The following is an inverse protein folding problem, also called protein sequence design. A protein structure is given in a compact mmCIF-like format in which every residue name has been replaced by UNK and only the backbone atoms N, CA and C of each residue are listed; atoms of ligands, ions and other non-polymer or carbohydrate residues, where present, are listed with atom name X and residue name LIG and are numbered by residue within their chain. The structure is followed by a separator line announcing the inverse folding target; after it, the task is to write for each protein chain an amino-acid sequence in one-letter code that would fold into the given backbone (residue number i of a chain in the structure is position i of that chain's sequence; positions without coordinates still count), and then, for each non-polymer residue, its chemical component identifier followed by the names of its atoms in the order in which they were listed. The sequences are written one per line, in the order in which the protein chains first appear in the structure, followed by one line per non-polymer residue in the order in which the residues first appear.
data_IF_989405266243
#
_entry.id   IF_989405266243
#
_cell.length_a   1.000
_cell.length_b   1.000
_cell.length_c   1.000
_cell.angle_alpha   90.00
_cell.angle_beta   90.00
_cell.angle_gamma   90.00
#
_symmetry.space_group_name_H-M   'P 1'
#
loop_
_entity.id
_entity.type
_entity.pdbx_description
1 polymer ?
#
# COMPACT_ATOMS: atom_id res chain seq x y z
N UNK A 1 -2.45 10.53 -17.10
CA UNK A 1 -3.15 10.01 -17.59
C UNK A 1 -4.66 10.82 -16.84
N UNK A 2 -4.68 11.50 -15.74
CA UNK A 2 -6.04 12.67 -15.48
C UNK A 2 -5.54 13.73 -14.92
N UNK A 3 -4.22 14.36 -15.37
CA UNK A 3 -4.08 15.52 -15.84
C UNK A 3 -3.14 16.24 -14.42
N UNK A 4 -2.95 17.42 -14.56
CA UNK A 4 -1.96 17.87 -12.67
C UNK A 4 -2.66 17.81 -11.59
N UNK A 5 -3.80 17.87 -11.60
CA UNK A 5 -4.78 18.87 -10.77
C UNK A 5 -5.22 17.30 -10.12
N UNK A 6 -5.55 16.42 -10.22
CA UNK A 6 -5.88 14.96 -10.08
C UNK A 6 -4.51 14.33 -9.35
N UNK A 7 -3.50 14.53 -9.56
CA UNK A 7 -2.18 14.23 -9.37
C UNK A 7 -1.89 15.21 -7.40
N UNK A 8 -2.15 15.99 -7.68
CA UNK A 8 -2.01 16.85 -6.52
C UNK A 8 -2.98 17.04 -5.67
N UNK A 9 -4.73 16.70 -6.20
CA UNK A 9 -5.20 16.60 -5.01
C UNK A 9 -5.15 15.11 -4.58
N UNK A 10 -4.58 13.84 -5.23
CA UNK A 10 -4.36 12.78 -4.64
C UNK A 10 -3.03 12.78 -3.67
N UNK A 11 -2.23 13.57 -4.03
CA UNK A 11 -1.00 13.91 -3.29
C UNK A 11 -1.30 14.22 -1.53
N UNK A 12 -2.13 15.46 -1.96
CA UNK A 12 -2.75 16.30 -0.64
C UNK A 12 -3.70 15.40 0.09
N UNK A 13 -4.83 14.45 -0.10
CA UNK A 13 -5.43 13.12 0.30
C UNK A 13 -4.57 12.51 1.39
N UNK A 14 -3.44 11.80 0.03
CA UNK A 14 -2.57 10.77 0.57
C UNK A 14 -1.93 11.32 1.81
N UNK A 15 -1.00 12.77 1.62
CA UNK A 15 -0.55 13.50 2.78
C UNK A 15 -1.47 13.58 4.39
N UNK A 16 -3.03 13.86 4.21
CA UNK A 16 -3.99 13.99 4.83
C UNK A 16 -4.88 12.83 5.37
N UNK A 17 -4.08 11.72 5.29
CA UNK A 17 -4.76 10.26 5.74
C UNK A 17 -4.50 10.35 7.36
N UNK A 18 -5.05 10.01 8.48
CA UNK A 18 -4.92 9.89 9.77
C UNK A 18 -3.54 9.29 10.18
N UNK A 19 -2.84 8.47 9.60
CA UNK A 19 -1.38 8.10 9.78
C UNK A 19 -0.73 8.42 8.91
N UNK A 20 -0.77 10.11 8.70
CA UNK A 20 -0.10 10.58 7.33
C UNK A 20 1.29 10.96 8.37
N UNK A 21 1.06 11.47 9.48
CA UNK A 21 2.25 11.77 10.48
C UNK A 21 3.52 10.64 10.49
N UNK A 22 3.20 9.56 10.21
CA UNK A 22 4.29 8.73 9.47
C UNK A 22 5.24 9.29 8.84
N UNK A 23 4.57 9.37 7.64
CA UNK A 23 5.64 9.77 6.38
C UNK A 23 6.98 11.02 6.98
N UNK A 24 6.47 11.75 8.45
CA UNK A 24 7.97 12.84 8.96
C UNK A 24 8.35 12.28 9.82
N UNK A 25 8.20 11.05 10.26
CA UNK A 25 8.90 10.32 11.02
C UNK A 25 9.80 9.30 10.22
N UNK A 26 10.92 9.11 11.58
CA UNK A 26 12.05 8.16 10.51
C UNK A 26 11.88 6.48 10.19
N UNK A 27 10.85 6.38 9.05
CA UNK A 27 10.00 4.72 9.08
C UNK A 27 10.05 4.96 7.37
N UNK A 28 10.59 3.78 6.96
CA UNK A 28 11.04 3.27 5.68
C UNK A 28 9.28 3.65 4.68
N UNK A 29 8.31 4.02 5.39
CA UNK A 29 6.72 4.11 4.63
C UNK A 29 7.47 5.28 3.32
N UNK A 30 7.70 6.45 3.73
CA UNK A 30 7.92 7.44 2.63
C UNK A 30 8.71 7.05 1.53
N UNK A 31 9.77 6.01 2.08
CA UNK A 31 10.58 5.63 0.68
C UNK A 31 10.09 4.39 0.24
N UNK A 32 9.29 4.02 0.88
CA UNK A 32 8.60 2.76 -0.09
C UNK A 32 7.79 3.11 -0.75
N UNK A 33 6.62 4.04 -0.10
CA UNK A 33 5.96 4.78 -1.08
C UNK A 33 6.01 5.69 -2.54
N UNK A 34 6.92 6.25 -2.07
CA UNK A 34 8.12 7.22 -3.41
C UNK A 34 8.86 5.84 -4.59
N UNK A 35 9.47 5.21 -4.06
CA UNK A 35 9.61 4.03 -5.08
C UNK A 35 8.60 3.28 -5.49
N UNK A 36 7.56 2.96 -4.52
CA UNK A 36 5.94 2.15 -5.38
C UNK A 36 5.52 2.99 -6.25
N UNK A 37 5.43 4.71 -6.21
CA UNK A 37 4.57 5.31 -7.60
C UNK A 37 5.50 5.52 -8.46
N UNK A 38 7.18 5.79 -8.12
CA UNK A 38 8.10 5.73 -9.32
C UNK A 38 8.11 4.91 -10.25
N UNK A 39 8.01 2.91 -9.96
CA UNK A 39 8.23 1.96 -10.20
C UNK A 39 6.43 1.98 -10.96
N UNK A 40 5.68 2.25 -10.31
CA UNK A 40 4.33 2.32 -11.46
C UNK A 40 4.35 3.25 -12.42
N UNK A 41 4.29 4.09 -11.88
CA UNK A 41 4.63 4.93 -13.05
C UNK A 41 5.94 4.95 -14.17
N UNK A 42 6.92 4.46 -13.91
CA UNK A 42 7.67 3.82 -15.29
C UNK A 42 7.27 2.81 -15.64
N UNK A 43 6.18 1.89 -15.15
CA UNK A 43 5.72 0.83 -15.85
C UNK A 43 5.08 0.69 -16.47
N UNK A 44 3.50 2.07 -16.07
CA UNK A 44 2.49 2.49 -16.69
C UNK A 44 3.52 3.67 -18.01
N UNK A 45 4.31 4.16 -18.46
CA UNK A 45 5.61 4.89 -19.24
C UNK A 45 5.92 3.34 -19.52
N UNK A 46 6.05 2.53 -19.80
CA UNK A 46 6.51 1.34 -20.61
C UNK A 46 8.60 1.55 -20.49
N UNK A 47 9.03 1.92 -19.10
CA UNK A 47 10.31 1.85 -18.74
C UNK A 47 10.76 0.78 -18.49
N UNK A 48 10.76 -0.40 -18.38
CA UNK A 48 10.68 -1.76 -17.53
C UNK A 48 11.81 -1.54 -16.92
N UNK A 49 12.60 -1.67 -17.61
CA UNK A 49 14.43 -1.73 -16.84
C UNK A 49 14.21 -0.76 -15.20
N UNK A 50 13.67 0.84 -15.19
CA UNK A 50 13.45 1.33 -14.15
C UNK A 50 12.40 1.04 -13.29
N UNK A 51 11.17 0.56 -13.74
CA UNK A 51 10.36 -0.27 -13.27
C UNK A 51 11.00 -1.32 -12.68
N UNK A 52 11.98 -2.23 -12.89
CA UNK A 52 12.21 -3.28 -12.38
C UNK A 52 13.42 -2.99 -11.33
N UNK A 53 14.47 -1.91 -11.63
CA UNK A 53 15.05 -1.45 -10.58
C UNK A 53 14.48 -0.87 -9.41
N UNK A 54 13.71 0.49 -9.71
CA UNK A 54 12.83 0.53 -8.41
C UNK A 54 11.80 -0.73 -7.35
N UNK A 55 11.46 -1.68 -7.83
CA UNK A 55 10.79 -2.38 -7.76
C UNK A 55 11.83 -3.54 -6.55
N UNK A 56 13.12 -3.33 -7.57
CA UNK A 56 14.16 -4.32 -6.73
C UNK A 56 14.09 -3.54 -5.00
N UNK A 57 15.04 -2.17 -5.50
CA UNK A 57 15.01 -1.31 -4.22
C UNK A 57 13.08 -1.07 -3.27
N UNK A 58 12.14 -1.27 -3.65
CA UNK A 58 11.12 -1.47 -2.61
C UNK A 58 11.10 -2.31 -1.72
N UNK A 59 11.32 -3.35 -2.57
CA UNK A 59 11.77 -5.35 -2.09
C UNK A 59 12.50 -5.23 -0.92
N UNK A 60 13.37 -4.47 -0.92
CA UNK A 60 14.61 -4.33 -0.05
C UNK A 60 14.33 -3.55 1.11
N UNK A 61 13.31 -2.56 0.90
CA UNK A 61 12.76 -1.94 2.05
C UNK A 61 11.68 -2.59 3.14
N UNK A 62 10.99 -3.45 2.52
CA UNK A 62 10.05 -3.72 3.41
C UNK A 62 9.38 -5.18 2.24
N UNK A 63 8.94 -6.43 3.19
CA UNK A 63 8.22 -7.36 3.06
C UNK A 63 6.44 -7.53 1.69
N UNK A 64 6.12 -5.72 2.08
CA UNK A 64 5.18 -5.69 1.48
C UNK A 64 5.82 -5.17 -0.24
N UNK A 65 7.18 -4.73 -0.49
CA UNK A 65 7.43 -4.70 -1.80
C UNK A 65 6.85 -5.77 -2.80
N UNK A 66 6.64 -6.76 -2.06
CA UNK A 66 6.12 -7.91 -3.24
C UNK A 66 4.82 -7.84 -4.03
N UNK A 67 4.30 -6.32 -3.35
CA UNK A 67 2.99 -5.82 -4.06
C UNK A 67 2.77 -5.30 -5.54
N UNK A 68 4.55 -4.21 -5.00
CA UNK A 68 5.10 -3.69 -6.24
C UNK A 68 5.89 -4.75 -7.28
N UNK A 69 6.76 -5.67 -7.21
CA UNK A 69 7.01 -6.90 -7.81
C UNK A 69 5.80 -7.66 -8.73
N UNK A 70 4.40 -7.63 -7.64
CA UNK A 70 3.27 -8.61 -8.44
C UNK A 70 2.73 -7.36 -8.95
N UNK A 71 2.81 -6.12 -9.31
CA UNK A 71 2.58 -5.18 -10.16
C UNK A 71 3.01 -5.06 -11.45
N UNK A 72 4.73 -4.68 -10.95
CA UNK A 72 4.96 -4.91 -12.32
C UNK A 72 5.38 -5.86 -13.20
N UNK A 73 5.47 -7.45 -12.42
CA UNK A 73 5.10 -8.62 -13.18
C UNK A 73 3.97 -8.65 -13.98
N UNK A 74 3.03 -8.79 -13.77
CA UNK A 74 1.79 -8.77 -13.84
C UNK A 74 1.16 -7.91 -15.23
N UNK A 75 1.82 -6.59 -15.31
CA UNK A 75 1.98 -5.48 -16.36
C UNK A 75 2.66 -6.70 -17.58
N UNK A 76 3.89 -6.63 -16.68
CA UNK A 76 4.97 -7.09 -18.54
C UNK A 76 4.03 -8.16 -18.68
N UNK A 77 3.78 -9.18 -18.04
CA UNK A 77 2.58 -10.28 -19.03
C UNK A 77 2.06 -9.83 -19.60
N UNK A 78 0.98 -8.72 -18.77
CA UNK A 78 -0.55 -8.61 -20.26
C UNK A 78 0.47 -8.03 -20.85
N UNK A 79 1.69 -6.96 -21.41
CA UNK A 79 2.06 -6.65 -22.07
C UNK A 79 2.71 -7.73 -23.52
N UNK A 80 3.04 -8.88 -22.91
CA UNK A 80 3.38 -10.22 -23.86
C UNK A 80 2.68 -10.75 -24.16
N UNK A 81 1.43 -10.81 -23.74
CA UNK A 81 0.08 -11.54 -24.00
C UNK A 81 -0.85 -10.92 -25.22
N UNK A 82 -0.46 -9.45 -24.87
CA UNK A 82 -1.29 -8.65 -25.69
C UNK A 82 -0.46 -8.27 -27.06
N UNK A 83 1.01 -8.13 -27.15
CA UNK A 83 1.89 -8.08 -28.68
C UNK A 83 2.28 -9.14 -29.14
N UNK A 84 1.94 -10.17 -30.02
CA UNK A 84 2.23 -11.25 -30.60
C UNK A 84 4.02 -10.84 -30.76
N UNK A 85 4.75 -11.92 -29.92
CA UNK A 85 6.39 -12.29 -30.30
C UNK A 85 7.26 -10.72 -29.21
N UNK A 86 6.20 -10.43 -28.36
CA UNK A 86 7.14 -9.35 -27.45
C UNK A 86 7.70 -10.19 -26.63
N UNK A 87 9.02 -10.13 -26.17
CA UNK A 87 10.08 -10.29 -25.33
C UNK A 87 9.97 -10.09 -23.92
N UNK A 88 9.52 -10.76 -22.95
CA UNK A 88 9.67 -10.43 -21.29
C UNK A 88 10.50 -9.11 -21.10
N UNK A 89 10.18 -8.23 -20.70
CA UNK A 89 10.98 -7.42 -20.10
C UNK A 89 12.27 -7.29 -19.16
N UNK A 90 13.18 -7.46 -19.07
CA UNK A 90 14.36 -7.61 -18.59
C UNK A 90 13.68 -6.94 -16.74
N UNK A 91 12.99 -5.69 -16.99
CA UNK A 91 12.57 -5.23 -15.72
C UNK A 91 11.85 -5.54 -14.64
N UNK A 92 10.54 -7.16 -15.49
CA UNK A 92 10.28 -7.84 -14.83
C UNK A 92 11.14 -8.80 -14.15
N UNK A 93 12.26 -9.02 -14.70
CA UNK A 93 12.87 -10.68 -14.19
C UNK A 93 14.07 -10.00 -12.68
N UNK A 94 14.18 -8.62 -12.95
CA UNK A 94 14.85 -7.73 -12.20
C UNK A 94 14.08 -7.73 -10.51
N UNK A 95 12.54 -6.99 -10.92
CA UNK A 95 11.96 -6.94 -10.02
C UNK A 95 11.72 -7.56 -8.39
N UNK A 96 11.45 -8.98 -8.78
CA UNK A 96 11.84 -9.58 -7.47
C UNK A 96 13.35 -9.88 -6.48
N UNK A 97 14.88 -9.26 -7.42
CA UNK A 97 15.57 -8.93 -6.93
C UNK A 97 15.80 -8.89 -5.23
N UNK A 98 15.43 -7.82 -5.33
CA UNK A 98 15.26 -7.25 -4.12
C UNK A 98 14.97 -8.14 -2.65
N UNK A 99 13.54 -8.22 -2.79
CA UNK A 99 12.74 -9.21 -2.20
C UNK A 99 13.43 -10.84 -2.16
N UNK A 100 14.03 -11.20 -2.91
CA UNK A 100 14.49 -12.75 -2.77
C UNK A 100 16.15 -12.75 -3.03
N UNK A 101 16.51 -11.63 -2.57
CA UNK A 101 18.12 -11.13 -2.44
C UNK A 101 17.95 -11.33 -0.56
N UNK A 102 16.93 -10.17 -0.15
CA UNK A 102 17.43 -9.90 1.74
C UNK A 102 16.31 -11.22 1.77
N UNK A 103 15.36 -11.95 1.40
CA UNK A 103 14.89 -13.36 2.16
C UNK A 103 16.22 -14.46 1.91
N UNK A 104 17.21 -14.13 0.88
CA UNK A 104 18.11 -15.29 0.57
C UNK A 104 19.20 -14.69 1.90
N UNK A 105 19.45 -13.66 1.68
CA UNK A 105 20.47 -13.34 2.78
C UNK A 105 20.23 -13.67 4.05
N UNK A 106 18.94 -13.19 4.76
CA UNK A 106 18.50 -13.93 6.32
C UNK A 106 18.44 -15.42 6.39
N UNK A 107 18.11 -15.99 5.27
CA UNK A 107 18.51 -17.60 5.15
C UNK A 107 20.03 -18.12 5.57
N UNK A 108 21.05 -17.14 4.82
CA UNK A 108 22.09 -17.64 4.68
C UNK A 108 22.73 -17.09 6.30
N UNK A 109 22.03 -15.99 6.79
CA UNK A 109 22.88 -15.47 8.74
C UNK A 109 22.13 -16.22 9.19
N UNK A 110 20.77 -16.62 8.92
CA UNK A 110 20.17 -17.82 10.44
C UNK A 110 20.81 -19.60 10.05
N UNK A 111 21.16 -20.06 8.79
CA UNK A 111 21.92 -21.25 8.23
C UNK A 111 20.51 -22.41 8.30
N UNK A 112 19.40 -21.45 7.86
CA UNK A 112 18.33 -22.07 6.90
C UNK A 112 17.44 -21.77 5.84
N UNK A 113 17.09 -22.22 4.58
CA UNK A 113 16.63 -21.91 3.50
C UNK A 113 14.99 -20.90 3.94
N UNK A 114 14.38 -21.42 4.67
CA UNK A 114 13.27 -20.43 4.97
C UNK A 114 13.32 -19.86 6.51
N UNK A 115 14.53 -19.49 6.94
CA UNK A 115 15.09 -18.47 7.80
C UNK A 115 14.10 -17.06 7.81
N UNK A 116 14.18 -16.79 6.96
CA UNK A 116 13.12 -15.06 7.47
C UNK A 116 12.05 -15.60 7.54
N UNK A 117 10.79 -16.66 6.81
CA UNK A 117 9.89 -17.39 7.42
C UNK A 117 9.49 -17.19 9.09
N UNK A 118 10.96 -18.05 9.38
CA UNK A 118 10.92 -18.40 10.69
C UNK A 118 11.21 -17.53 11.89
N UNK A 119 12.02 -16.62 11.31
CA UNK A 119 11.86 -15.72 12.39
C UNK A 119 10.43 -14.59 12.27
N UNK A 120 10.37 -14.40 10.72
CA UNK A 120 8.76 -13.80 10.91
C UNK A 120 7.69 -14.53 11.87
N UNK A 121 7.75 -15.32 12.04
CA UNK A 121 6.78 -16.59 12.59
C UNK A 121 6.76 -16.23 14.31
N UNK A 122 8.30 -15.85 14.69
CA UNK A 122 9.07 -15.55 15.57
C UNK A 122 8.20 -14.15 16.65
N UNK A 123 8.26 -13.50 15.45
CA UNK A 123 7.58 -12.08 15.99
C UNK A 123 6.28 -12.24 15.56
N UNK A 124 4.96 -13.73 15.84
CA UNK A 124 3.82 -13.32 15.63
C UNK A 124 2.95 -13.26 13.75
N UNK A 125 4.47 -12.63 13.07
CA UNK A 125 3.85 -12.87 11.77
C UNK A 125 3.88 -13.73 10.69
N UNK A 126 3.03 -13.86 10.16
CA UNK A 126 2.75 -14.94 9.38
C UNK A 126 1.51 -14.91 8.31
N UNK A 127 1.39 -15.85 7.12
CA UNK A 127 0.39 -16.06 6.20
C UNK A 127 -1.45 -17.03 6.89
N UNK A 128 -1.86 -16.27 6.79
CA UNK A 128 -2.99 -16.91 8.25
C UNK A 128 -4.57 -17.46 7.26
N UNK A 129 -4.42 -16.58 6.13
CA UNK A 129 -5.70 -16.62 5.46
C UNK A 129 -6.92 -15.47 6.05
N UNK A 130 -6.31 -14.04 6.93
CA UNK A 130 -6.88 -13.49 7.63
C UNK A 130 -7.83 -13.98 8.79
N UNK A 131 -7.41 -15.20 8.98
CA UNK A 131 -8.14 -15.23 10.19
C UNK A 131 -8.00 -14.81 11.76
N UNK A 132 -6.95 -15.21 12.21
CA UNK A 132 -6.27 -13.91 13.14
C UNK A 132 -7.16 -12.74 12.84
N UNK A 133 -7.14 -11.99 11.89
CA UNK A 133 -7.60 -10.99 11.80
C UNK A 133 -9.14 -10.86 11.82
N UNK A 134 -10.12 -11.78 11.10
CA UNK A 134 -11.22 -11.90 11.78
C UNK A 134 -11.54 -12.22 12.97
N UNK A 135 -10.83 -12.86 13.81
CA UNK A 135 -11.03 -13.12 15.30
C UNK A 135 -10.58 -11.74 16.18
N UNK A 136 -9.70 -10.96 15.54
CA UNK A 136 -9.40 -9.65 16.58
C UNK A 136 -10.24 -8.44 16.32
N UNK A 137 -11.05 -8.81 14.84
CA UNK A 137 -11.89 -7.70 14.37
C UNK A 137 -13.32 -8.38 15.44
N UNK A 138 -13.59 -9.70 16.05
CA UNK A 138 -14.56 -9.96 16.47
C UNK A 138 -14.58 -9.58 17.78
N UNK A 139 -13.47 -10.03 18.52
CA UNK A 139 -12.87 -9.51 19.70
C UNK A 139 -13.30 -8.24 19.92
N UNK A 140 -12.81 -7.19 19.09
CA UNK A 140 -13.01 -5.92 18.96
C UNK A 140 -14.40 -5.31 18.99
N UNK A 141 -15.48 -6.01 18.09
CA UNK A 141 -16.46 -5.72 18.11
C UNK A 141 -17.77 -6.39 19.56
N UNK A 142 -17.16 -7.02 20.11
CA UNK A 142 -18.15 -8.40 21.22
C UNK A 142 -17.42 -7.32 22.69
N UNK A 143 -16.42 -6.97 22.08
CA UNK A 143 -15.61 -6.39 23.38
C UNK A 143 -15.59 -4.86 24.18
N UNK A 144 -15.04 -4.27 25.33
CA UNK A 144 -15.65 -3.34 25.92
C UNK A 144 -15.38 -2.36 24.44
N UNK A 145 -14.18 -2.32 23.71
CA UNK A 145 -13.88 -1.63 22.79
C UNK A 145 -14.86 -1.22 21.40
N UNK A 146 -15.87 -2.05 21.69
CA UNK A 146 -16.74 -1.88 20.25
C UNK A 146 -17.09 -1.30 19.33
N UNK A 147 -16.76 0.35 19.73
CA UNK A 147 -16.70 1.47 18.92
C UNK A 147 -15.51 1.25 17.83
N UNK A 148 -14.32 1.04 18.17
CA UNK A 148 -12.79 0.50 17.15
C UNK A 148 -13.57 -0.66 16.62
N UNK A 149 -14.11 -2.08 17.21
CA UNK A 149 -14.00 -3.01 16.27
C UNK A 149 -14.61 -1.87 14.71
N UNK A 150 -16.25 -1.22 15.40
CA UNK A 150 -17.16 -0.87 14.14
C UNK A 150 -16.18 0.12 12.89
N UNK A 151 -15.34 0.80 13.75
CA UNK A 151 -14.68 2.19 13.02
C UNK A 151 -13.75 0.67 11.70
N UNK A 152 -13.24 -0.38 12.60
CA UNK A 152 -12.56 -0.74 12.16
C UNK A 152 -12.87 -1.62 10.54
N UNK A 153 -14.07 -2.23 11.03
CA UNK A 153 -14.88 -2.46 9.65
C UNK A 153 -15.40 -1.90 8.66
N UNK A 154 -15.62 -0.44 9.10
CA UNK A 154 -16.30 0.46 8.29
C UNK A 154 -14.76 0.95 7.55
N UNK A 155 -13.74 0.81 8.29
CA UNK A 155 -12.54 1.43 7.40
C UNK A 155 -12.07 0.41 6.47
N UNK A 156 -12.50 -1.06 6.64
CA UNK A 156 -11.92 -1.74 5.55
C UNK A 156 -13.28 -2.05 4.52
N UNK A 157 -14.70 -1.72 5.13
CA UNK A 157 -15.44 -1.83 3.79
C UNK A 157 -15.06 -0.52 3.21
N UNK A 158 -14.82 0.33 3.62
CA UNK A 158 -14.49 1.42 2.58
C UNK A 158 -13.52 1.45 1.58
N UNK A 159 -12.31 0.99 2.17
CA UNK A 159 -11.09 0.25 1.28
C UNK A 159 -11.14 -0.67 0.27
N UNK A 160 -12.27 -1.62 0.46
CA UNK A 160 -13.07 -2.41 -0.61
C UNK A 160 -13.88 -2.07 -1.35
N UNK A 161 -14.38 -0.85 -0.92
CA UNK A 161 -15.27 0.14 -1.81
C UNK A 161 -14.48 0.91 -2.86
N UNK A 162 -13.11 1.68 -2.23
CA UNK A 162 -12.03 1.87 -3.10
C UNK A 162 -11.98 1.43 -4.20
N UNK A 163 -11.64 0.13 -4.04
CA UNK A 163 -11.09 -0.92 -5.00
C UNK A 163 -12.11 -1.24 -5.74
N UNK A 164 -13.24 -1.55 -5.35
CA UNK A 164 -14.11 -2.02 -6.35
C UNK A 164 -14.51 -0.48 -7.57
N UNK A 165 -14.55 0.99 -6.74
CA UNK A 165 -14.65 1.62 -7.80
C UNK A 165 -13.46 2.19 -8.61
N UNK A 166 -12.23 1.83 -8.08
CA UNK A 166 -11.10 2.00 -9.26
C UNK A 166 -11.39 0.93 -10.54
N UNK A 167 -11.35 -0.12 -9.95
CA UNK A 167 -11.67 -1.06 -11.03
C UNK A 167 -12.76 -0.90 -11.88
N UNK A 168 -14.17 -0.51 -11.83
CA UNK A 168 -15.27 0.35 -12.10
C UNK A 168 -14.79 1.36 -12.90
N UNK A 169 -14.21 2.29 -12.50
CA UNK A 169 -13.32 3.35 -13.12
C UNK A 169 -12.23 3.46 -14.16
N UNK A 170 -12.02 2.14 -14.85
CA UNK A 170 -11.12 1.30 -15.51
C UNK A 170 -9.64 1.91 -15.12
N UNK A 171 -9.21 1.77 -14.27
CA UNK A 171 -7.39 2.30 -13.33
C UNK A 171 -6.96 1.21 -13.88
N UNK A 172 -5.40 1.82 -14.29
CA UNK A 172 -5.13 0.63 -15.35
C UNK A 172 -4.43 -0.49 -13.93
N UNK A 173 -4.22 -1.59 -14.92
CA UNK A 173 -3.97 -2.73 -14.35
C UNK A 173 -2.57 -2.75 -13.04
N UNK A 174 -1.39 -2.04 -12.97
CA UNK A 174 -0.81 -2.27 -12.34
C UNK A 174 -0.99 -1.25 -11.05
N UNK A 175 -1.67 -0.23 -11.29
CA UNK A 175 -2.34 0.26 -9.97
C UNK A 175 -3.27 -0.66 -9.00
N UNK A 176 -4.56 -1.58 -9.69
CA UNK A 176 -5.28 -2.10 -9.20
C UNK A 176 -4.26 -3.52 -8.47
N UNK A 177 -3.74 -4.28 -8.94
CA UNK A 177 -2.75 -5.40 -8.79
C UNK A 177 -2.44 -4.85 -7.69
N UNK A 178 -1.39 -3.70 -7.35
CA UNK A 178 -0.40 -3.17 -6.65
C UNK A 178 -1.47 -3.02 -5.30
N UNK A 179 -2.75 -2.35 -5.33
CA UNK A 179 -3.57 -2.00 -4.31
C UNK A 179 -3.76 -2.86 -3.87
N UNK A 180 -4.35 -4.30 -4.32
CA UNK A 180 -5.67 -5.29 -4.13
C UNK A 180 -4.39 -5.95 -3.37
N UNK A 181 -2.87 -6.35 -4.41
CA UNK A 181 -1.83 -7.25 -3.06
C UNK A 181 -2.05 -6.76 -2.21
N UNK A 182 -1.75 -5.35 -1.47
CA UNK A 182 -1.42 -4.41 -0.19
C UNK A 182 -3.05 -4.94 0.74
N UNK A 183 -4.00 -4.59 0.11
CA UNK A 183 -5.18 -4.95 0.77
C UNK A 183 -5.04 -6.48 1.19
N UNK A 184 -4.61 -7.28 0.06
CA UNK A 184 -4.76 -8.95 0.37
C UNK A 184 -3.67 -9.19 1.60
N UNK A 185 -2.77 -8.37 1.33
CA UNK A 185 -1.56 -8.75 2.63
C UNK A 185 -1.81 -8.04 4.01
N UNK A 186 -2.75 -7.06 3.69
CA UNK A 186 -3.02 -6.34 5.08
C UNK A 186 -3.93 -7.12 5.65
N UNK A 187 -4.81 -7.95 5.40
CA UNK A 187 -5.99 -8.67 5.49
C UNK A 187 -5.57 -10.28 6.12
N UNK A 188 -4.88 -10.40 5.27
CA UNK A 188 -4.37 -12.09 5.59
C UNK A 188 -3.38 -12.73 6.25
N UNK A 189 -2.54 -11.52 6.29
CA UNK A 189 -1.25 -11.48 7.13
C UNK A 189 -1.68 -11.86 9.00
N UNK A 190 -1.50 -12.39 10.02
CA UNK A 190 -1.39 -12.68 11.19
C UNK A 190 -0.19 -11.08 11.72
N UNK A 191 -0.87 -10.87 13.35
CA UNK A 191 0.32 -10.16 13.42
C UNK A 191 0.34 -8.41 13.61
N UNK A 192 0.85 -8.03 14.91
CA UNK A 192 0.77 -6.41 14.57
C UNK A 192 -0.66 -5.60 14.48
N UNK A 193 -1.82 -5.91 14.60
CA UNK A 193 -3.07 -5.51 14.07
C UNK A 193 -3.08 -3.78 14.20
N UNK A 194 -3.12 -3.36 15.44
CA UNK A 194 -2.92 -1.93 15.57
C UNK A 194 -1.78 -1.09 14.39
N UNK A 195 -0.69 -1.58 14.34
CA UNK A 195 -0.10 -0.84 12.93
C UNK A 195 -0.19 -1.01 11.30
N UNK A 196 -1.37 -2.04 11.19
CA UNK A 196 -1.38 -1.77 9.92
C UNK A 196 -1.94 -1.10 8.93
N UNK A 197 -2.80 -0.17 9.99
CA UNK A 197 -3.09 0.85 9.25
C UNK A 197 -1.81 1.89 8.13
N UNK A 198 -0.72 1.77 9.16
CA UNK A 198 0.21 2.30 8.73
C UNK A 198 0.78 1.69 7.35
N UNK A 199 0.57 0.16 7.11
CA UNK A 199 1.30 -0.68 6.07
C UNK A 199 0.38 0.05 4.76
N UNK A 200 -0.98 0.44 4.88
CA UNK A 200 -1.57 0.42 4.32
C UNK A 200 -1.75 2.15 3.79
N UNK A 201 -0.96 3.17 3.82
CA UNK A 201 -0.04 4.28 3.99
C UNK A 201 0.27 4.28 2.22
N UNK A 202 1.11 3.12 1.64
CA UNK A 202 1.30 3.09 0.55
C UNK A 202 0.62 2.82 -0.87
N UNK A 203 -0.95 2.54 0.15
CA UNK A 203 -2.34 2.31 -1.06
C UNK A 203 -2.86 3.30 -1.65
N UNK A 204 -2.01 4.25 -1.70
CA UNK A 204 -2.27 5.40 -2.52
C UNK A 204 -3.63 5.25 -3.83
N UNK A 205 -3.24 4.27 -4.74
CA UNK A 205 -3.80 4.02 -5.79
C UNK A 205 -5.83 3.95 -5.35
N UNK A 206 -5.65 3.63 -4.22
CA UNK A 206 -7.12 3.40 -3.74
C UNK A 206 -7.82 4.66 -3.59
N UNK A 207 -7.31 6.26 -3.69
CA UNK A 207 -7.41 7.41 -3.19
C UNK A 207 -7.94 8.11 -5.11
N UNK A 208 -7.28 7.35 -5.94
CA UNK A 208 -7.71 7.83 -7.24
C UNK A 208 -8.72 8.22 -7.60
N UNK A 209 -9.82 7.16 -6.97
CA UNK A 209 -11.65 7.45 -7.37
C UNK A 209 -12.29 9.03 -6.59
N UNK A 210 -11.73 8.93 -5.27
CA UNK A 210 -11.92 10.27 -4.79
C UNK A 210 -11.21 11.38 -5.02
N UNK A 211 -9.35 11.43 -5.49
CA UNK A 211 -9.28 12.20 -6.00
C UNK A 211 -9.86 12.85 -7.57
N UNK A 212 -9.82 11.86 -8.69
CA UNK A 212 -10.33 12.27 -9.46
C UNK A 212 -11.69 13.07 -9.57
N UNK A 213 -12.58 12.64 -8.69
CA UNK A 213 -14.22 13.41 -8.37
C UNK A 213 -14.19 14.42 -7.62
N UNK A 214 -12.94 14.78 -6.84
CA UNK A 214 -12.63 16.00 -6.22
C UNK A 214 -12.00 17.15 -7.23
N UNK A 215 -11.35 16.40 -8.35
CA UNK A 215 -10.99 17.51 -9.09
C UNK A 215 -11.91 17.64 -9.89
N UNK A 216 -12.65 17.38 -10.41
CA UNK A 216 -13.97 17.98 -11.31
C UNK A 216 -15.27 18.55 -10.18
N UNK A 217 -15.02 19.15 -9.43
CA UNK A 217 -15.59 19.89 -8.11
C UNK A 217 -14.67 21.28 -8.53
N UNK A 218 -15.61 22.44 -7.46
CA UNK A 218 -15.14 23.74 -7.91
C UNK A 218 -13.57 23.76 -7.02
N UNK A 219 -12.27 24.87 -7.37
CA UNK A 219 -11.37 24.50 -6.89
C UNK A 219 -11.75 25.26 -5.33
N UNK A 220 -12.92 26.02 -4.71
CA UNK A 220 -13.28 25.99 -3.21
C UNK A 220 -13.32 24.97 -2.92
N UNK A 221 -14.26 23.80 -3.24
CA UNK A 221 -14.86 23.06 -2.45
C UNK A 221 -13.90 21.90 -2.55
N UNK A 222 -13.07 21.87 -4.07
CA UNK A 222 -11.66 20.81 -3.41
C UNK A 222 -10.96 21.52 -1.98
N UNK A 223 -10.33 22.81 -1.89
CA UNK A 223 -9.82 23.39 -1.56
C UNK A 223 -9.90 23.28 0.18
N UNK A 224 -11.65 24.07 0.45
CA UNK A 224 -12.50 23.19 1.79
C UNK A 224 -12.05 21.64 2.33
N UNK A 225 -12.70 20.85 1.26
CA UNK A 225 -12.80 19.42 1.62
C UNK A 225 -11.03 19.19 2.32
N UNK A 226 -10.22 18.94 1.34
CA UNK A 226 -8.32 19.03 1.35
C UNK A 226 -8.29 20.00 2.82
N UNK A 227 -8.28 20.80 3.00
CA UNK A 227 -8.24 21.63 4.25
C UNK A 227 -8.59 20.97 5.23
N UNK A 228 -9.89 20.89 5.57
CA UNK A 228 -11.08 20.28 6.86
C UNK A 228 -10.24 18.55 6.88
N UNK A 229 -9.88 17.63 6.01
CA UNK A 229 -9.06 16.78 6.14
C UNK A 229 -7.66 17.15 6.43
N UNK A 230 -6.43 17.91 6.13
CA UNK A 230 -5.60 18.10 6.78
C UNK A 230 -5.58 18.60 8.07
N UNK A 231 -6.43 19.74 8.13
CA UNK A 231 -6.51 20.20 9.83
C UNK A 231 -6.88 18.78 10.61
N UNK A 232 -7.94 17.87 10.42
CA UNK A 232 -8.22 16.73 10.60
C UNK A 232 -6.98 15.64 11.27
N UNK A 233 -6.53 15.61 10.40
CA UNK A 233 -5.23 14.79 10.38
C UNK A 233 -3.83 15.56 11.15
N UNK A 234 -3.41 16.71 11.12
CA UNK A 234 -2.59 17.08 11.93
C UNK A 234 -2.90 16.91 13.19
N UNK A 235 -4.34 17.38 13.67
CA UNK A 235 -4.88 17.12 15.00
C UNK A 235 -4.68 16.11 15.39
N UNK A 236 -5.15 15.00 14.99
CA UNK A 236 -4.76 13.30 14.70
C UNK A 236 -3.07 13.14 14.90
N UNK A 237 -2.42 13.78 14.82
CA UNK A 237 -1.11 13.55 14.38
C UNK A 237 -0.61 14.27 15.49
N UNK A 238 -0.53 15.39 15.84
CA UNK A 238 -0.41 15.67 17.25
C UNK A 238 -0.98 15.07 18.67
N UNK A 239 -2.28 14.56 18.64
CA UNK A 239 -2.90 13.91 20.20
C UNK A 239 -1.25 12.54 19.73
N UNK A 240 -1.21 11.84 18.74
CA UNK A 240 -0.22 10.68 18.53
C UNK A 240 0.85 11.03 19.18
N UNK A 241 1.71 12.15 18.77
CA UNK A 241 2.75 12.72 19.30
C UNK A 241 3.12 13.22 20.54
N UNK A 242 2.06 14.31 20.62
CA UNK A 242 2.15 14.73 22.04
C UNK A 242 1.38 13.79 23.41
N UNK A 243 0.50 13.37 23.06
CA UNK A 243 -1.05 12.93 23.85
C UNK A 243 -0.20 11.28 24.10
N UNK A 244 -0.66 10.59 25.12
CA UNK A 244 0.01 8.95 25.94
C UNK A 244 -0.19 7.82 24.71
N UNK A 245 -0.28 8.49 23.33
CA UNK A 245 -0.17 7.65 22.07
C UNK A 245 -1.86 7.23 21.45
N UNK A 246 -2.11 6.51 20.54
CA UNK A 246 -3.10 6.14 20.30
C UNK A 246 -4.06 5.20 21.79
N UNK A 247 -4.90 4.60 21.97
CA UNK A 247 -5.65 3.66 22.67
C UNK A 247 -5.26 2.46 22.25
#
# INVERSE_FOLDING_TARGET
MHGVRAGVVLAVLWAALPVGVVTSMAYSEALFTALAAWALHACLRRRWLLAGLLAALAGLTRPVGTAVVAAVVVAAVAQVLRERGARPPLGALLAPAGLLGYVGWVGLRVGEPDGYFRVARGWGNGFDGGRAFAAWAGELLTGPQWPLGVLLVLGVAVLLGLLVLSVRDGQPAPLLVFAGVLLALALTTSGYFGSKPRYLLPAFPLLMPVALRLSWAGPRTAAAVLGVLAAGSAAYGATWLLGPGPP
#
